data_IF_539802510157
#
_entry.id   IF_539802510157
#
_cell.length_a   1.000
_cell.length_b   1.000
_cell.length_c   1.000
_cell.angle_alpha   90.00
_cell.angle_beta   90.00
_cell.angle_gamma   90.00
#
_symmetry.space_group_name_H-M   'P 1'
#
loop_
_entity.id
_entity.type
_entity.pdbx_description
1 polymer ?
#
# COMPACT_ATOMS: atom_id res chain seq x y z
N UNK A 1 -0.14 -5.49 18.48
CA UNK A 1 -1.15 -4.60 17.85
C UNK A 1 -0.94 -4.54 16.35
N UNK A 2 -2.14 -4.18 16.11
CA UNK A 2 -2.38 -4.04 14.11
C UNK A 2 -1.09 -3.16 13.66
N UNK A 3 -0.12 -3.27 12.92
CA UNK A 3 0.80 -2.88 12.12
C UNK A 3 0.78 -2.00 11.03
N UNK A 4 -1.29 -1.59 11.00
CA UNK A 4 -1.76 -0.96 9.94
C UNK A 4 -2.65 0.53 10.49
N UNK A 5 -2.89 0.52 11.57
CA UNK A 5 -3.52 1.64 11.82
C UNK A 5 -3.39 2.52 10.57
N UNK A 6 -4.65 2.92 10.57
CA UNK A 6 -5.16 4.34 8.94
C UNK A 6 -3.39 5.58 9.79
N UNK A 7 -3.65 5.86 10.87
CA UNK A 7 -2.72 6.77 10.58
C UNK A 7 -0.94 6.85 10.16
N UNK A 8 -0.70 5.23 11.13
CA UNK A 8 0.53 4.90 10.40
C UNK A 8 1.11 5.06 8.58
N UNK A 9 0.16 4.15 8.42
CA UNK A 9 -0.09 3.71 6.94
C UNK A 9 -0.22 5.40 5.89
N UNK A 10 -0.99 6.63 7.01
CA UNK A 10 -0.46 7.92 6.52
C UNK A 10 0.71 8.55 6.56
N UNK A 11 0.93 8.31 7.20
CA UNK A 11 2.52 9.10 7.92
C UNK A 11 3.48 8.14 6.89
N UNK A 12 3.38 6.59 6.53
CA UNK A 12 4.50 6.19 5.73
C UNK A 12 4.28 6.08 4.46
N UNK A 13 3.11 6.59 3.81
CA UNK A 13 2.69 7.48 2.81
C UNK A 13 3.25 8.93 2.39
N UNK A 14 3.60 9.68 3.44
CA UNK A 14 4.12 10.80 3.71
C UNK A 14 5.60 10.60 3.44
N UNK A 15 6.09 9.49 4.56
CA UNK A 15 7.60 8.99 4.32
C UNK A 15 7.97 8.87 2.62
N UNK A 16 7.15 8.01 1.92
CA UNK A 16 7.52 7.75 0.56
C UNK A 16 7.30 8.91 -0.65
N UNK A 17 6.33 9.48 0.16
CA UNK A 17 6.46 10.98 -0.95
C UNK A 17 7.35 11.90 -0.67
N UNK A 18 8.06 12.07 0.41
CA UNK A 18 9.80 12.49 0.98
C UNK A 18 10.51 11.53 -0.16
N UNK A 19 10.84 10.66 -0.35
CA UNK A 19 11.40 9.65 -1.14
C UNK A 19 11.44 10.57 -2.95
N UNK A 20 10.71 11.32 -2.60
CA UNK A 20 10.89 11.70 -4.06
C UNK A 20 9.61 11.21 -4.91
N UNK A 21 8.86 10.64 -4.83
CA UNK A 21 7.47 9.79 -5.28
C UNK A 21 6.30 11.34 -5.77
N UNK A 22 5.91 11.14 -6.91
CA UNK A 22 5.16 12.37 -6.87
C UNK A 22 3.32 11.07 -6.40
N UNK A 23 3.19 10.80 -5.14
CA UNK A 23 2.04 10.24 -4.89
C UNK A 23 0.99 11.17 -4.17
N UNK A 24 0.70 11.79 -4.09
CA UNK A 24 0.01 13.08 -3.10
C UNK A 24 -1.51 13.30 -3.69
N UNK A 25 -1.49 13.25 -4.77
CA UNK A 25 -3.07 13.04 -5.42
C UNK A 25 -3.89 11.78 -5.95
N UNK A 26 -2.65 10.46 -5.78
CA UNK A 26 -3.11 9.17 -6.61
C UNK A 26 -3.58 8.25 -5.44
N UNK A 27 -3.22 8.53 -4.29
CA UNK A 27 -3.11 7.55 -3.30
C UNK A 27 -4.02 7.81 -2.21
N UNK A 28 -4.87 6.87 -1.73
CA UNK A 28 -5.50 7.25 -0.54
C UNK A 28 -5.82 6.27 0.31
N UNK A 29 -5.62 6.73 1.61
CA UNK A 29 -5.64 5.07 2.58
C UNK A 29 -6.77 5.02 2.44
N UNK A 30 -7.92 4.35 2.16
CA UNK A 30 -9.46 3.87 2.52
C UNK A 30 -9.68 3.48 3.94
N UNK A 31 -10.58 4.15 4.46
CA UNK A 31 -11.00 3.40 6.11
C UNK A 31 -11.79 2.54 5.72
N UNK A 32 -11.33 0.97 5.83
CA UNK A 32 -12.62 -0.07 5.63
C UNK A 32 -12.78 -0.37 7.21
N UNK A 33 -13.85 -0.42 7.55
CA UNK A 33 -14.66 -1.10 8.89
C UNK A 33 -14.60 -1.91 8.35
N UNK A 34 -13.94 -2.61 8.85
CA UNK A 34 -13.88 -4.49 9.07
C UNK A 34 -14.75 -4.89 9.97
N UNK A 35 -15.16 -5.83 9.73
CA UNK A 35 -16.53 -6.51 10.59
C UNK A 35 -16.61 -5.93 12.44
N UNK A 36 -15.00 -5.79 12.63
CA UNK A 36 -14.36 -5.78 14.03
C UNK A 36 -14.25 -4.48 14.43
N UNK A 37 -14.47 -2.96 13.20
CA UNK A 37 -13.65 -1.98 13.78
C UNK A 37 -11.77 -1.63 13.28
N UNK A 38 -11.72 -2.87 12.92
CA UNK A 38 -10.02 -3.19 12.88
C UNK A 38 -9.58 -2.32 11.46
N UNK A 39 -8.54 -1.32 11.44
CA UNK A 39 -7.95 -1.00 10.53
C UNK A 39 -7.14 -2.14 9.62
N UNK A 40 -7.59 -2.31 8.22
CA UNK A 40 -7.50 -3.68 7.60
C UNK A 40 -6.19 -3.10 7.10
N UNK A 41 -5.82 -2.01 6.83
CA UNK A 41 -4.70 -1.14 5.85
C UNK A 41 -4.65 -1.14 4.58
N UNK A 42 -6.27 -0.72 3.73
CA UNK A 42 -6.64 -0.53 3.04
C UNK A 42 -5.44 0.75 2.31
N UNK A 43 -5.09 0.35 0.88
CA UNK A 43 -4.27 1.70 0.42
C UNK A 43 -4.93 1.71 -1.02
N UNK A 44 -5.79 2.19 -1.48
CA UNK A 44 -6.54 2.62 -2.64
C UNK A 44 -5.52 3.53 -3.74
N UNK A 45 -5.54 3.22 -4.93
CA UNK A 45 -5.08 4.26 -6.27
C UNK A 45 -5.36 4.27 -7.03
N UNK A 46 -5.73 5.62 -7.88
CA UNK A 46 -6.29 5.34 -8.69
C UNK A 46 -5.16 5.79 -10.11
N UNK A 47 -4.99 4.61 -10.70
CA UNK A 47 -3.84 4.74 -11.71
C UNK A 47 -4.52 5.42 -13.44
N UNK A 48 -3.90 6.39 -13.83
CA UNK A 48 -4.01 6.70 -14.71
C UNK A 48 -5.67 7.36 -14.86
N UNK A 49 -6.26 7.92 -14.00
CA UNK A 49 -7.50 8.16 -14.35
C UNK A 49 -8.82 7.15 -14.59
N UNK A 50 -8.63 6.45 -13.39
CA UNK A 50 -10.36 5.71 -13.17
C UNK A 50 -10.14 4.37 -14.65
N UNK A 51 -9.21 3.76 -15.02
CA UNK A 51 -9.87 2.68 -15.80
C UNK A 51 -9.88 1.18 -15.39
N UNK A 52 -8.67 0.88 -13.82
CA UNK A 52 -8.72 -0.02 -13.36
C UNK A 52 -8.79 0.49 -11.88
N UNK A 53 -9.74 -0.08 -10.91
CA UNK A 53 -9.32 0.00 -9.38
C UNK A 53 -8.31 -0.81 -8.89
N UNK A 54 -7.43 -0.23 -8.53
CA UNK A 54 -6.30 -0.73 -7.92
C UNK A 54 -6.10 -0.52 -6.27
N UNK A 55 -6.04 -1.57 -5.66
CA UNK A 55 -5.38 -1.16 -4.11
C UNK A 55 -4.16 -2.07 -3.45
N UNK A 56 -3.39 -1.79 -2.54
CA UNK A 56 -2.55 -2.50 -1.61
C UNK A 56 -2.84 -2.77 -0.23
N UNK A 57 -3.12 -4.25 -0.29
CA UNK A 57 -3.37 -4.65 1.22
C UNK A 57 -2.60 -5.24 1.84
N UNK A 58 -2.44 -5.81 3.21
CA UNK A 58 -2.21 -7.21 3.84
C UNK A 58 -3.06 -8.35 3.41
N UNK A 59 -1.82 -9.24 3.38
CA UNK A 59 -2.45 -10.50 2.63
C UNK A 59 -1.56 -11.60 3.18
N UNK A 60 -2.44 -12.50 3.95
CA UNK A 60 -4.24 -12.07 4.51
C UNK A 60 -4.12 -11.01 5.48
N UNK A 61 -5.09 -10.46 5.58
CA UNK A 61 -5.56 -9.04 7.01
C UNK A 61 -4.76 -9.20 8.09
N UNK A 62 -4.10 -8.00 8.41
CA UNK A 62 -2.98 -8.14 9.67
C UNK A 62 -1.93 -8.85 9.33
N UNK A 63 -1.27 -9.51 7.99
CA UNK A 63 0.02 -9.70 7.75
C UNK A 63 1.03 -8.63 7.35
N UNK A 64 2.01 -9.26 7.74
CA UNK A 64 3.37 -8.04 7.60
C UNK A 64 3.13 -8.55 5.49
N UNK A 65 2.55 -8.95 4.73
CA UNK A 65 2.76 -9.55 3.80
C UNK A 65 2.07 -8.66 2.69
N UNK A 66 2.17 -7.68 2.25
CA UNK A 66 1.40 -6.91 1.12
C UNK A 66 1.54 -7.36 -0.14
N UNK A 67 -0.25 -7.51 -0.91
CA UNK A 67 -0.17 -7.85 -1.90
C UNK A 67 -0.89 -6.48 -2.96
N UNK A 68 -0.69 -6.86 -4.13
CA UNK A 68 -1.21 -5.59 -5.08
C UNK A 68 -2.34 -6.37 -6.14
N UNK A 69 -3.78 -6.17 -5.50
CA UNK A 69 -4.73 -6.05 -6.68
C UNK A 69 -4.79 -5.62 -8.02
N UNK A 70 -5.08 -5.74 -8.73
CA UNK A 70 -6.16 -4.85 -9.84
C UNK A 70 -7.59 -5.47 -10.13
N UNK A 71 -8.55 -4.63 -10.15
CA UNK A 71 -10.16 -5.30 -10.43
C UNK A 71 -9.96 -5.65 -11.57
N UNK A 72 -10.65 -6.70 -11.70
CA UNK A 72 -10.90 -6.65 -13.30
C UNK A 72 -11.65 -5.91 -14.21
N UNK A 73 -11.83 -5.31 -15.15
CA UNK A 73 -12.49 -4.15 -16.17
C UNK A 73 -14.19 -5.32 -16.52
N UNK A 74 -14.58 -4.32 -16.45
CA UNK A 74 -15.49 -4.49 -17.68
C UNK A 74 -15.53 -4.83 -19.18
N UNK A 75 -14.51 -3.53 -19.45
CA UNK A 75 -14.05 -3.33 -20.75
C UNK A 75 -12.85 -4.06 -21.19
N UNK A 76 -12.56 -3.93 -22.35
CA UNK A 76 -10.99 -4.39 -22.52
C UNK A 76 -10.47 -2.73 -22.55
N UNK A 77 -8.38 -2.44 -22.46
CA UNK A 77 -7.95 -1.68 -22.67
C UNK A 77 -7.46 -0.98 -23.22
N UNK A 78 -7.93 -0.75 -24.22
CA UNK A 78 -7.00 -0.23 -25.29
C UNK A 78 -6.23 0.98 -25.29
N UNK A 79 -4.65 1.14 -25.59
CA UNK A 79 -3.78 2.38 -25.71
C UNK A 79 -2.89 1.91 -26.25
N UNK A 80 -2.48 3.07 -27.10
CA UNK A 80 -0.89 3.71 -28.01
C UNK A 80 0.39 3.63 -26.67
N UNK A 81 1.24 3.82 -27.64
CA UNK A 81 2.46 3.72 -26.76
C UNK A 81 2.99 4.28 -25.75
N UNK A 82 2.95 5.07 -25.80
CA UNK A 82 2.99 7.09 -25.03
C UNK A 82 2.01 6.27 -23.70
N UNK A 83 0.15 6.34 -23.96
CA UNK A 83 -0.05 5.70 -22.47
C UNK A 83 0.13 4.46 -21.98
N UNK A 84 0.59 3.48 -22.68
CA UNK A 84 1.29 2.37 -22.44
C UNK A 84 2.47 2.50 -21.22
N UNK A 85 3.42 3.57 -21.92
CA UNK A 85 4.63 3.69 -20.82
C UNK A 85 4.20 4.61 -19.84
N UNK A 86 3.06 5.63 -19.79
CA UNK A 86 2.92 6.07 -18.66
C UNK A 86 2.13 5.42 -17.69
N UNK A 87 1.40 4.09 -18.01
CA UNK A 87 0.80 3.20 -17.50
C UNK A 87 2.21 2.37 -16.46
N UNK A 88 3.15 1.75 -17.59
CA UNK A 88 4.69 0.97 -16.74
C UNK A 88 5.07 2.12 -15.46
N UNK A 89 5.18 3.48 -15.73
CA UNK A 89 5.78 4.14 -15.00
C UNK A 89 5.08 4.28 -13.61
N UNK A 90 3.72 4.25 -13.76
CA UNK A 90 3.01 4.09 -12.66
C UNK A 90 2.69 3.18 -12.11
N UNK A 91 2.65 1.83 -12.87
CA UNK A 91 3.00 0.23 -11.90
C UNK A 91 4.39 0.33 -11.32
N UNK A 92 5.63 0.86 -12.26
CA UNK A 92 6.24 0.77 -11.03
C UNK A 92 6.74 0.84 -9.45
N UNK A 93 5.64 2.70 -10.04
CA UNK A 93 6.02 3.38 -7.98
C UNK A 93 4.71 2.20 -7.07
N UNK A 94 3.79 1.68 -8.16
CA UNK A 94 3.16 1.00 -7.40
C UNK A 94 3.52 -0.21 -6.89
N UNK A 95 4.60 -0.82 -7.40
CA UNK A 95 5.91 -2.07 -6.87
C UNK A 95 6.55 -1.30 -5.90
N UNK A 96 7.32 0.04 -6.02
CA UNK A 96 7.74 0.79 -4.94
C UNK A 96 6.93 0.55 -3.96
N UNK A 97 6.09 1.22 -3.53
CA UNK A 97 5.11 1.71 -2.73
C UNK A 97 4.70 -0.01 -1.73
N UNK A 98 4.05 -0.90 -2.66
CA UNK A 98 4.21 -2.28 -1.95
C UNK A 98 5.57 -2.83 -1.43
N UNK A 99 6.23 -2.53 -2.09
CA UNK A 99 8.12 -2.92 -1.37
C UNK A 99 8.50 -2.17 -0.35
N UNK A 100 8.24 -0.71 -0.18
CA UNK A 100 8.23 -0.34 1.01
C UNK A 100 7.50 -0.45 2.25
N UNK A 101 6.16 -0.47 2.21
CA UNK A 101 5.34 -1.08 3.29
C UNK A 101 5.75 -2.42 3.68
N UNK A 102 6.25 -3.56 2.77
CA UNK A 102 6.50 -4.74 3.22
C UNK A 102 7.66 -4.57 4.01
N UNK A 103 8.51 -3.28 3.75
CA UNK A 103 9.55 -3.41 4.42
C UNK A 103 9.20 -2.36 5.77
N UNK A 104 8.65 -1.62 5.74
CA UNK A 104 8.23 -0.95 6.87
C UNK A 104 7.45 -2.11 7.96
N UNK A 105 6.57 -3.07 7.19
CA UNK A 105 6.30 -3.54 8.87
C UNK A 105 6.96 -4.80 9.07
N UNK A 106 8.10 -5.44 8.10
CA UNK A 106 8.73 -5.95 9.10
C UNK A 106 9.91 -5.22 10.00
N UNK A 107 10.04 -4.04 9.79
CA UNK A 107 10.73 -3.53 10.70
C UNK A 107 10.30 -3.09 11.97
N UNK A 108 9.06 -3.24 11.90
CA UNK A 108 8.36 -2.68 13.12
C UNK A 108 7.88 -4.05 13.92
N UNK A 109 7.25 -5.50 13.14
CA UNK A 109 7.85 -6.38 13.89
C UNK A 109 9.27 -6.64 14.57
N UNK A 110 10.49 -6.46 13.73
CA UNK A 110 11.39 -6.76 13.80
C UNK A 110 11.98 -6.06 15.39
N UNK A 111 11.68 -4.23 15.46
CA UNK A 111 11.81 -4.31 16.60
C UNK A 111 10.88 -4.00 18.11
N UNK A 112 9.57 -4.79 17.90
CA UNK A 112 8.64 -5.38 18.60
C UNK A 112 9.52 -6.37 19.48
N UNK A 113 9.78 -7.42 18.54
CA UNK A 113 10.77 -8.55 19.32
C UNK A 113 12.23 -8.58 19.49
N UNK A 114 12.97 -7.25 19.70
CA UNK A 114 14.61 -7.20 20.27
C UNK A 114 13.49 -6.20 21.40
N UNK A 115 12.36 -5.40 21.60
CA UNK A 115 12.02 -5.06 23.00
C UNK A 115 11.53 -5.92 24.17
N UNK A 116 10.55 -6.64 23.47
CA UNK A 116 10.30 -7.90 24.06
C UNK A 116 11.57 -9.18 24.79
N UNK A 117 12.65 -9.44 24.22
CA UNK A 117 13.71 -9.84 24.21
C UNK A 117 14.40 -9.16 25.34
N UNK A 118 14.54 -8.34 25.49
CA UNK A 118 15.32 -7.16 26.42
C UNK A 118 14.72 -7.04 28.08
N UNK A 119 12.88 -7.17 27.90
CA UNK A 119 12.37 -7.12 28.79
C UNK A 119 12.48 -8.43 29.70
N UNK A 120 12.80 -9.80 29.08
CA UNK A 120 12.73 -10.87 29.62
C UNK A 120 13.92 -11.71 30.23
N UNK A 121 15.18 -10.69 29.67
CA UNK A 121 16.48 -10.41 30.17
C UNK A 121 16.71 -9.75 31.37
#
# INVERSE_FOLDING_TARGET
MPFHSQEMLELWLDEFADLGYSISQRVKVVPQDGTDGLDTGLIALNLLDSLTLTYIQPEPLGSIHWGITFEAREEDLKMGAGRTLELATELAMVSALCTFLQTKSQAAVAAELEYESRLDA
#
